data_IF_851337144080
#
_entry.id   IF_851337144080
#
_cell.length_a   1.000
_cell.length_b   1.000
_cell.length_c   1.000
_cell.angle_alpha   90.00
_cell.angle_beta   90.00
_cell.angle_gamma   90.00
#
_symmetry.space_group_name_H-M   'P 1'
#
loop_
_entity.id
_entity.type
_entity.pdbx_description
1 polymer ?
#
# COMPACT_ATOMS: atom_id res chain seq x y z
N UNK A 1 -0.03 19.89 -9.21
CA UNK A 1 0.54 18.90 -8.71
C UNK A 1 0.30 17.75 -9.74
N UNK A 2 1.71 17.34 -9.69
CA UNK A 2 2.10 16.28 -11.13
C UNK A 2 1.55 15.28 -10.70
N UNK A 3 0.66 14.74 -11.96
CA UNK A 3 0.27 13.59 -12.12
C UNK A 3 0.58 12.68 -11.38
N UNK A 4 1.73 12.22 -11.36
CA UNK A 4 2.53 10.97 -10.58
C UNK A 4 2.19 11.10 -9.05
N UNK A 5 2.16 11.93 -8.64
CA UNK A 5 2.34 11.85 -7.10
C UNK A 5 1.17 10.89 -6.69
N UNK A 6 -0.62 10.66 -7.17
CA UNK A 6 -1.42 9.83 -7.09
C UNK A 6 -0.82 8.22 -7.13
N UNK A 7 0.01 8.23 -8.00
CA UNK A 7 0.81 7.04 -8.40
C UNK A 7 1.60 6.17 -7.52
N UNK A 8 2.13 6.99 -6.61
CA UNK A 8 2.96 6.76 -5.47
C UNK A 8 2.26 7.72 -4.11
N UNK A 9 0.74 7.42 -4.06
CA UNK A 9 0.28 7.44 -2.95
C UNK A 9 0.46 6.00 -1.96
N UNK A 10 0.79 7.02 -0.79
CA UNK A 10 1.20 5.81 0.44
C UNK A 10 2.72 4.89 0.56
N UNK A 11 3.10 5.43 -0.67
CA UNK A 11 4.60 4.99 -0.73
C UNK A 11 5.80 5.87 -0.20
N UNK A 12 6.41 4.63 1.19
CA UNK A 12 7.44 5.82 1.61
C UNK A 12 8.48 6.52 0.58
N UNK A 13 7.98 8.08 1.26
CA UNK A 13 8.73 9.16 0.24
C UNK A 13 10.37 8.68 -0.37
N UNK A 14 11.16 8.15 0.86
CA UNK A 14 12.48 8.17 1.01
C UNK A 14 12.76 6.86 -0.58
N UNK A 15 11.81 5.91 -0.55
CA UNK A 15 11.45 4.88 -1.20
C UNK A 15 11.57 5.36 -2.89
N UNK A 16 10.90 6.96 -3.33
CA UNK A 16 10.71 6.81 -4.47
C UNK A 16 11.64 8.18 -4.70
N UNK A 17 12.43 8.77 -3.79
CA UNK A 17 13.50 9.14 -3.74
C UNK A 17 14.92 8.58 -4.41
N UNK A 18 14.69 7.21 -3.90
CA UNK A 18 16.36 6.37 -4.28
C UNK A 18 15.92 6.27 -5.61
N UNK A 19 14.28 5.93 -5.94
CA UNK A 19 13.71 5.61 -7.55
C UNK A 19 14.69 6.88 -8.04
N UNK A 20 14.10 7.98 -7.79
CA UNK A 20 14.34 8.99 -8.75
C UNK A 20 15.91 9.42 -9.04
N UNK A 21 16.81 8.83 -7.83
CA UNK A 21 18.44 9.30 -8.48
C UNK A 21 18.74 8.09 -9.14
N UNK A 22 18.43 6.77 -8.80
CA UNK A 22 18.53 5.68 -10.23
C UNK A 22 18.15 6.01 -11.31
N UNK A 23 17.07 6.17 -11.83
CA UNK A 23 16.60 6.76 -12.81
C UNK A 23 17.26 7.60 -13.42
N UNK A 24 17.56 8.68 -12.89
CA UNK A 24 18.77 9.92 -13.07
C UNK A 24 20.19 9.78 -12.91
N UNK A 25 20.53 8.29 -12.61
CA UNK A 25 22.37 7.68 -12.79
C UNK A 25 22.68 8.93 -11.88
N UNK A 26 22.02 9.03 -10.19
CA UNK A 26 23.16 10.26 -9.33
C UNK A 26 23.32 9.63 -8.36
N UNK A 27 24.78 9.82 -7.90
CA UNK A 27 25.01 8.78 -6.83
C UNK A 27 24.13 9.36 -5.27
N UNK A 28 23.62 8.78 -4.43
CA UNK A 28 23.06 9.64 -3.25
C UNK A 28 24.21 10.83 -2.42
N UNK A 29 25.40 10.19 -2.38
CA UNK A 29 26.29 11.25 -1.83
C UNK A 29 26.58 12.35 -2.89
N UNK A 30 26.61 12.72 -3.99
CA UNK A 30 26.84 13.70 -5.18
C UNK A 30 25.59 14.21 -4.92
N UNK A 31 24.08 13.82 -4.59
CA UNK A 31 22.98 14.42 -4.27
C UNK A 31 22.72 15.40 -2.92
N UNK A 32 23.37 14.35 -2.19
CA UNK A 32 23.23 14.93 -0.81
C UNK A 32 23.70 16.65 -0.61
N UNK A 33 25.12 16.43 -1.20
CA UNK A 33 26.32 17.35 -1.36
C UNK A 33 25.71 18.45 -2.01
N UNK A 34 25.27 18.05 -3.49
CA UNK A 34 24.52 19.16 -4.11
C UNK A 34 23.32 20.17 -3.28
N UNK A 35 22.47 19.17 -2.56
CA UNK A 35 21.20 20.13 -2.05
C UNK A 35 21.59 20.61 -0.56
N UNK A 36 22.89 20.60 -0.06
CA UNK A 36 23.24 20.36 1.29
C UNK A 36 22.77 20.16 2.60
N UNK A 37 22.75 18.87 2.19
CA UNK A 37 22.03 18.12 3.37
C UNK A 37 23.09 16.81 4.05
N UNK A 38 23.17 16.21 4.94
CA UNK A 38 23.98 15.70 5.61
C UNK A 38 23.39 14.39 4.45
N UNK A 39 24.26 13.27 4.22
CA UNK A 39 24.68 12.04 3.61
C UNK A 39 24.00 11.10 4.18
N UNK A 40 24.04 11.07 5.74
CA UNK A 40 24.03 10.12 6.16
C UNK A 40 22.00 10.49 6.90
N UNK A 41 21.40 11.76 6.68
CA UNK A 41 20.26 12.20 6.91
C UNK A 41 19.37 11.41 5.52
N UNK A 42 19.86 11.60 3.95
CA UNK A 42 19.51 10.86 3.02
C UNK A 42 19.41 9.52 3.00
N UNK A 43 20.66 8.94 3.82
CA UNK A 43 20.27 7.33 3.97
C UNK A 43 19.31 6.67 4.87
N UNK A 44 19.32 7.56 5.63
CA UNK A 44 18.26 7.59 6.76
C UNK A 44 16.80 7.25 6.66
N UNK A 45 16.61 8.62 5.54
CA UNK A 45 15.01 9.06 5.01
C UNK A 45 15.12 7.37 3.82
N UNK A 46 15.89 7.31 3.22
CA UNK A 46 15.49 6.39 1.91
C UNK A 46 15.33 5.07 2.71
N UNK A 47 16.53 4.46 3.35
CA UNK A 47 15.91 3.04 4.24
C UNK A 47 14.79 3.08 4.95
N UNK A 48 13.95 4.77 5.55
CA UNK A 48 12.71 4.78 6.13
C UNK A 48 12.65 4.95 7.81
N UNK A 49 14.10 4.91 8.11
CA UNK A 49 14.23 4.83 9.33
C UNK A 49 14.60 6.59 9.71
N UNK A 50 13.90 6.88 9.16
CA UNK A 50 13.65 8.77 9.53
C UNK A 50 12.52 9.52 8.84
N UNK A 51 11.82 10.03 9.11
CA UNK A 51 10.92 10.90 8.56
C UNK A 51 11.69 11.99 7.82
N UNK A 52 11.22 12.51 6.68
CA UNK A 52 11.77 13.76 6.30
C UNK A 52 10.87 14.92 6.52
N UNK A 53 11.97 16.05 6.99
CA UNK A 53 11.54 17.28 7.55
C UNK A 53 11.11 18.09 6.40
N UNK A 54 10.15 19.33 6.86
CA UNK A 54 9.70 19.84 5.54
C UNK A 54 11.02 20.70 4.87
N UNK A 55 12.14 20.93 5.46
CA UNK A 55 13.45 21.53 5.13
C UNK A 55 13.59 20.68 4.58
N UNK A 56 14.07 19.08 4.41
CA UNK A 56 15.04 18.11 3.81
C UNK A 56 14.05 18.01 2.38
N UNK A 57 12.84 18.38 2.04
CA UNK A 57 11.36 18.15 1.64
C UNK A 57 11.87 19.01 0.53
N UNK A 58 11.61 20.28 0.98
CA UNK A 58 12.17 21.55 0.19
C UNK A 58 13.34 21.43 -1.05
N UNK A 59 14.69 21.25 -0.04
CA UNK A 59 15.74 21.43 -0.63
C UNK A 59 15.86 20.25 -1.64
N UNK A 60 15.13 18.45 -1.67
CA UNK A 60 14.91 17.72 -2.46
C UNK A 60 14.01 18.12 -3.86
N UNK A 61 12.96 18.58 -3.71
CA UNK A 61 11.93 19.35 -4.86
C UNK A 61 12.95 20.21 -5.85
N UNK A 62 13.92 21.22 -4.86
CA UNK A 62 14.57 21.85 -5.60
C UNK A 62 15.28 21.11 -6.85
N UNK A 63 16.11 20.18 -5.88
CA UNK A 63 17.55 19.09 -6.39
C UNK A 63 16.92 18.56 -7.40
N UNK A 64 15.48 17.88 -7.55
CA UNK A 64 15.41 17.46 -8.81
C UNK A 64 14.76 17.86 -9.70
N UNK A 65 13.92 19.44 -8.99
CA UNK A 65 13.27 19.99 -10.11
C UNK A 65 11.54 19.66 -10.18
N UNK A 66 11.33 19.18 -9.13
CA UNK A 66 9.70 18.63 -8.67
C UNK A 66 9.22 19.86 -8.60
N UNK A 67 7.83 20.12 -8.93
CA UNK A 67 6.91 21.16 -8.10
C UNK A 67 6.98 21.02 -6.52
N UNK A 68 6.82 22.40 -5.84
CA UNK A 68 7.40 23.27 -4.39
C UNK A 68 6.43 21.97 -3.71
N UNK A 69 6.91 21.33 -2.75
CA UNK A 69 6.47 20.39 -1.59
C UNK A 69 5.73 18.75 -2.35
N UNK A 70 6.30 18.87 -2.91
CA UNK A 70 5.60 17.57 -3.85
C UNK A 70 6.66 16.40 -2.57
N UNK A 71 7.59 16.54 -2.44
CA UNK A 71 8.12 15.22 -1.28
C UNK A 71 7.04 15.70 0.30
N UNK A 72 7.41 16.91 0.69
CA UNK A 72 6.14 16.90 1.80
C UNK A 72 4.86 16.19 1.49
N UNK A 73 4.59 16.57 0.38
CA UNK A 73 2.87 15.96 0.36
C UNK A 73 2.58 14.47 0.62
N UNK A 74 3.91 14.15 0.00
CA UNK A 74 3.94 12.32 -0.21
C UNK A 74 4.30 11.54 1.03
N UNK A 75 5.71 12.59 1.90
CA UNK A 75 5.48 12.14 3.35
C UNK A 75 3.85 12.68 3.96
N UNK A 76 3.30 13.49 4.10
CA UNK A 76 2.28 13.34 4.76
C UNK A 76 0.87 12.29 4.59
N UNK A 77 0.98 11.86 2.91
CA UNK A 77 0.52 10.77 2.41
C UNK A 77 0.81 9.51 2.98
N UNK A 78 2.10 9.27 3.13
CA UNK A 78 2.65 7.98 3.63
C UNK A 78 1.87 8.15 4.81
N UNK A 79 2.14 8.86 6.03
CA UNK A 79 1.86 9.15 6.96
C UNK A 79 0.56 8.90 7.73
N UNK A 80 -0.03 9.51 6.56
CA UNK A 80 -1.82 9.38 6.77
C UNK A 80 -2.33 7.63 6.77
N UNK A 81 -1.95 7.09 5.83
CA UNK A 81 -1.79 5.94 5.22
C UNK A 81 -1.48 4.79 6.51
N UNK A 82 0.00 5.34 7.53
CA UNK A 82 0.44 4.64 8.60
C UNK A 82 -0.67 4.35 9.68
N UNK A 83 -0.86 5.71 9.85
CA UNK A 83 -2.32 5.84 11.00
C UNK A 83 -3.59 5.18 10.71
N UNK A 84 -3.89 5.21 9.20
CA UNK A 84 -5.29 4.69 9.07
C UNK A 84 -4.58 2.81 9.00
N UNK A 85 -3.53 2.60 8.82
CA UNK A 85 -3.57 0.99 9.03
C UNK A 85 -3.18 0.86 10.68
N UNK A 86 -2.85 1.63 11.53
CA UNK A 86 -2.87 1.19 13.01
C UNK A 86 -4.35 1.24 13.74
N UNK A 87 -5.02 1.97 12.99
CA UNK A 87 -6.71 2.11 13.66
C UNK A 87 -7.02 0.96 13.00
N UNK A 88 -6.96 0.45 11.68
CA UNK A 88 -7.29 -0.35 11.48
C UNK A 88 -7.12 -1.75 12.13
N UNK A 89 -5.99 -1.79 12.71
CA UNK A 89 -5.50 -2.87 13.23
C UNK A 89 -6.66 -3.76 14.44
N UNK A 90 -7.63 -3.39 15.02
CA UNK A 90 -7.89 -3.93 15.72
C UNK A 90 -9.75 -4.05 14.95
N UNK A 91 -9.75 -3.71 13.08
CA UNK A 91 -10.90 -3.21 12.48
C UNK A 91 -10.58 -4.71 11.82
N UNK A 92 -11.25 -5.86 12.42
CA UNK A 92 -11.12 -6.95 11.61
C UNK A 92 -12.66 -7.90 11.63
N UNK A 93 -13.18 -9.22 10.89
CA UNK A 93 -13.82 -9.50 11.35
C UNK A 93 -13.96 -10.75 12.46
N UNK A 94 -14.62 -11.44 12.68
CA UNK A 94 -14.93 -12.35 14.07
C UNK A 94 -14.34 -13.34 13.79
N UNK A 95 -12.57 -13.46 13.86
CA UNK A 95 -11.99 -14.67 13.84
C UNK A 95 -12.65 -15.46 14.14
N UNK A 96 -13.36 -15.90 15.36
CA UNK A 96 -13.67 -17.50 15.75
C UNK A 96 -14.80 -18.06 14.66
N UNK A 97 -15.66 -17.16 13.73
CA UNK A 97 -16.22 -17.30 12.62
C UNK A 97 -15.46 -17.48 11.18
N UNK A 98 -13.95 -17.74 11.38
CA UNK A 98 -13.45 -17.79 9.92
C UNK A 98 -12.76 -18.75 10.48
N UNK A 99 -12.62 -19.97 9.62
CA UNK A 99 -11.88 -20.97 9.61
C UNK A 99 -10.44 -20.25 8.76
N UNK A 100 -9.51 -20.64 9.24
CA UNK A 100 -7.39 -20.08 9.36
C UNK A 100 -7.52 -20.46 7.97
N UNK A 101 -8.28 -21.92 7.70
CA UNK A 101 -7.66 -23.11 6.69
C UNK A 101 -7.94 -22.26 4.82
N UNK A 102 -8.98 -21.45 5.36
CA UNK A 102 -9.57 -20.34 3.73
C UNK A 102 -7.93 -19.94 3.38
N UNK A 103 -7.48 -19.24 4.33
CA UNK A 103 -6.14 -18.50 3.77
C UNK A 103 -4.89 -19.20 4.26
N UNK A 104 -4.73 -20.39 3.95
CA UNK A 104 -3.22 -21.64 3.84
C UNK A 104 -2.60 -21.12 3.26
N UNK A 105 -2.68 -20.27 2.32
CA UNK A 105 -1.52 -19.42 1.25
C UNK A 105 -1.14 -17.89 2.03
N UNK A 106 -1.70 -17.47 3.15
CA UNK A 106 -1.50 -16.37 3.84
C UNK A 106 -1.14 -15.99 5.20
N UNK A 107 -0.31 -15.45 5.74
CA UNK A 107 -0.71 -15.42 7.20
C UNK A 107 -1.90 -14.41 7.65
N UNK A 108 -2.79 -15.11 8.22
CA UNK A 108 -3.88 -14.88 8.24
C UNK A 108 -3.74 -13.83 9.32
N UNK A 109 -2.76 -13.47 10.09
CA UNK A 109 -2.83 -12.23 11.40
C UNK A 109 -2.03 -11.20 10.86
N UNK A 110 -1.66 -11.08 9.55
CA UNK A 110 -1.17 -10.68 8.74
C UNK A 110 -2.08 -9.96 7.44
N UNK A 111 -3.17 -10.37 7.25
CA UNK A 111 -4.31 -9.89 6.36
C UNK A 111 -5.06 -8.44 6.28
N UNK A 112 -4.84 -7.98 5.83
CA UNK A 112 -5.20 -6.36 5.72
C UNK A 112 -6.71 -6.66 5.35
N UNK A 113 -7.49 -6.75 6.18
CA UNK A 113 -9.09 -6.54 5.93
C UNK A 113 -9.92 -5.65 5.20
N UNK A 114 -9.22 -4.00 5.58
CA UNK A 114 -9.80 -3.33 4.68
C UNK A 114 -9.33 -3.38 3.52
N UNK A 115 -7.50 -3.14 2.80
CA UNK A 115 -7.09 -3.00 1.68
C UNK A 115 -7.35 -4.53 0.86
N UNK A 116 -7.64 -5.83 1.47
CA UNK A 116 -7.89 -6.80 0.94
C UNK A 116 -9.17 -7.26 0.66
N UNK A 117 -10.34 -6.41 0.82
CA UNK A 117 -11.71 -6.56 1.13
C UNK A 117 -11.69 -7.97 0.09
N UNK A 118 -12.08 -7.10 -1.41
CA UNK A 118 -11.65 -7.63 -2.59
C UNK A 118 -11.89 -9.27 -2.47
N UNK A 119 -10.32 -9.62 -2.38
CA UNK A 119 -9.77 -10.91 -2.05
C UNK A 119 -10.15 -11.53 -0.97
N UNK A 120 -10.61 -11.59 0.27
CA UNK A 120 -11.34 -12.19 1.18
C UNK A 120 -12.49 -12.40 0.87
N UNK A 121 -13.44 -11.29 0.29
CA UNK A 121 -14.77 -11.47 0.16
C UNK A 121 -14.93 -12.60 -1.31
N UNK A 122 -14.14 -12.66 -1.71
CA UNK A 122 -14.27 -13.63 -3.15
C UNK A 122 -13.70 -14.95 -2.77
N UNK A 123 -12.78 -15.05 -1.86
CA UNK A 123 -12.08 -16.45 -1.34
C UNK A 123 -13.32 -16.99 -0.51
N UNK A 124 -13.72 -16.40 0.68
CA UNK A 124 -14.67 -16.48 1.05
C UNK A 124 -16.19 -17.17 0.79
N UNK A 125 -16.32 -16.62 -0.53
CA UNK A 125 -17.69 -17.11 -1.49
C UNK A 125 -16.98 -18.12 -2.31
N UNK A 126 -16.13 -18.21 -2.53
CA UNK A 126 -15.47 -19.58 -3.05
C UNK A 126 -15.34 -20.60 -2.16
N UNK A 127 -15.08 -20.78 -1.47
CA UNK A 127 -14.06 -21.88 -0.31
C UNK A 127 -15.19 -22.16 1.07
N UNK A 128 -15.96 -20.62 1.09
CA UNK A 128 -16.42 -20.56 2.80
C UNK A 128 -17.83 -21.16 3.45
N UNK A 129 -18.21 -21.35 4.08
CA UNK A 129 -19.33 -22.21 4.55
C UNK A 129 -20.38 -20.69 4.42
N UNK A 130 -21.50 -20.96 5.62
CA UNK A 130 -22.96 -20.41 5.60
C UNK A 130 -22.46 -19.00 6.54
N UNK A 131 -21.68 -19.83 7.89
CA UNK A 131 -21.34 -18.82 9.00
C UNK A 131 -20.27 -17.69 8.87
N UNK A 132 -19.01 -18.23 7.67
CA UNK A 132 -18.02 -17.30 7.43
C UNK A 132 -18.52 -16.40 6.30
N UNK A 133 -19.45 -16.69 5.21
CA UNK A 133 -20.31 -15.69 4.91
C UNK A 133 -21.03 -14.17 5.34
N UNK A 134 -21.64 -15.57 6.35
CA UNK A 134 -22.58 -14.14 7.38
C UNK A 134 -21.87 -13.02 7.97
N UNK A 135 -20.43 -13.53 8.46
CA UNK A 135 -19.77 -13.01 8.98
C UNK A 135 -18.89 -11.95 8.21
N UNK A 136 -18.48 -12.14 6.86
CA UNK A 136 -18.04 -11.25 5.99
C UNK A 136 -18.90 -10.34 5.46
N UNK A 137 -20.61 -10.76 5.52
CA UNK A 137 -21.24 -9.77 4.81
C UNK A 137 -21.71 -8.90 6.29
N UNK A 138 -21.83 -9.01 7.61
CA UNK A 138 -21.76 -8.36 8.95
C UNK A 138 -20.72 -7.49 8.73
N UNK A 139 -19.43 -7.99 8.43
CA UNK A 139 -17.96 -6.93 8.79
C UNK A 139 -18.01 -5.96 7.74
N UNK A 140 -18.52 -5.98 6.51
CA UNK A 140 -18.53 -5.23 5.46
C UNK A 140 -19.27 -4.52 4.89
N UNK A 141 -20.33 -5.27 5.19
CA UNK A 141 -21.88 -4.62 4.72
C UNK A 141 -22.31 -5.83 3.53
N UNK A 142 -23.70 -5.86 3.64
CA UNK A 142 -23.94 -7.12 2.94
C UNK A 142 -24.00 -6.41 0.76
N UNK A 143 -24.14 -4.87 1.23
CA UNK A 143 -24.61 -4.29 -0.23
C UNK A 143 -23.04 -4.15 -0.93
N UNK A 144 -21.97 -3.81 -0.37
CA UNK A 144 -20.61 -3.75 -0.69
C UNK A 144 -19.91 -5.30 -1.16
N UNK A 145 -20.31 -6.72 -0.22
CA UNK A 145 -20.31 -7.51 -0.47
C UNK A 145 -20.61 -8.03 -2.03
N UNK A 146 -22.12 -7.90 -1.89
CA UNK A 146 -22.91 -8.38 -2.95
C UNK A 146 -22.56 -7.56 -4.64
N UNK A 147 -22.01 -6.32 -4.52
CA UNK A 147 -21.20 -5.66 -5.28
C UNK A 147 -20.20 -6.36 -5.98
N UNK A 148 -18.74 -6.85 -5.02
CA UNK A 148 -17.96 -7.45 -5.30
C UNK A 148 -18.59 -8.89 -6.04
N UNK A 149 -19.08 -9.59 -5.69
CA UNK A 149 -19.37 -10.48 -6.08
C UNK A 149 -19.75 -10.66 -7.48
N UNK A 150 -20.82 -9.71 -8.12
CA UNK A 150 -21.31 -9.14 -9.04
C UNK A 150 -20.59 -8.93 -10.10
N UNK A 151 -19.38 -7.76 -9.57
CA UNK A 151 -18.66 -7.66 -10.40
C UNK A 151 -17.81 -8.91 -11.05
N UNK A 152 -17.49 -9.97 -10.20
CA UNK A 152 -16.76 -10.80 -10.46
C UNK A 152 -17.30 -11.93 -11.17
N UNK A 153 -18.76 -12.25 -11.15
CA UNK A 153 -19.52 -12.86 -12.77
C UNK A 153 -19.29 -12.35 -13.74
N UNK A 154 -18.95 -11.18 -14.03
CA UNK A 154 -19.23 -10.72 -15.09
C UNK A 154 -17.36 -10.35 -15.68
N UNK A 155 -16.47 -10.13 -14.53
CA UNK A 155 -15.05 -11.18 -15.21
C UNK A 155 -14.87 -12.44 -15.27
N UNK A 156 -15.56 -13.24 -15.20
CA UNK A 156 -15.68 -14.49 -15.75
C UNK A 156 -16.21 -14.87 -17.19
N UNK A 157 -16.48 -13.96 -18.03
CA UNK A 157 -16.40 -13.89 -19.20
C UNK A 157 -15.55 -13.88 -20.12
N UNK A 158 -14.55 -13.58 -19.17
CA UNK A 158 -13.03 -13.25 -19.85
C UNK A 158 -11.57 -14.44 -18.79
N UNK A 159 -11.81 -15.49 -19.05
CA UNK A 159 -10.74 -16.40 -17.91
C UNK A 159 -9.21 -15.84 -18.41
N UNK A 160 -8.30 -15.09 -17.30
CA UNK A 160 -6.64 -16.15 -16.90
C UNK A 160 -6.20 -14.81 -16.33
N UNK A 161 -6.13 -15.36 -14.71
CA UNK A 161 -5.45 -14.77 -14.03
C UNK A 161 -4.99 -15.60 -13.12
N UNK A 162 -4.90 -17.27 -13.26
CA UNK A 162 -3.97 -17.93 -12.88
C UNK A 162 -2.41 -18.64 -13.69
N UNK A 163 -1.73 -18.05 -13.31
CA UNK A 163 -0.78 -18.13 -13.88
C UNK A 163 -0.09 -19.78 -13.47
N UNK A 164 0.47 -20.83 -14.43
CA UNK A 164 1.15 -22.33 -13.60
C UNK A 164 2.36 -21.93 -12.76
N UNK A 165 2.30 -22.32 -11.83
CA UNK A 165 3.68 -22.53 -11.08
C UNK A 165 4.70 -23.48 -11.91
N UNK A 166 5.65 -23.21 -12.53
CA UNK A 166 6.87 -23.73 -13.74
C UNK A 166 7.30 -24.25 -12.59
N UNK A 167 7.97 -25.61 -12.96
CA UNK A 167 8.57 -26.17 -12.65
C UNK A 167 10.22 -25.90 -11.81
#
# INVERSE_FOLDING_TARGET
MEKWIEKYRGIHPGAILDRQLKKRKVKQNAFARHIHVPAQTINAIIKGSRKMTPEVAVKIDEGLGFEESTMAVLQALYETRLVKDKLHQTDHPDFSKIRRILFWDTDFAKINWQQQRKAVVRRVWERGNEEEKQEIKRYYGADIVDAIINHTKADSRHPSFLRPKTS
#
